data_IF_548340470992
#
_entry.id   IF_548340470992
#
_cell.length_a   1.000
_cell.length_b   1.000
_cell.length_c   1.000
_cell.angle_alpha   90.00
_cell.angle_beta   90.00
_cell.angle_gamma   90.00
#
_symmetry.space_group_name_H-M   'P 1'
#
loop_
_entity.id
_entity.type
_entity.pdbx_description
1 polymer ?
#
# COMPACT_ATOMS: atom_id res chain seq x y z
N UNK A 1 -33.22 3.67 -6.73
CA UNK A 1 -32.03 3.29 -6.11
C UNK A 1 -31.94 3.85 -4.67
N UNK A 2 -32.69 3.15 -3.87
CA UNK A 2 -33.08 4.29 -2.43
C UNK A 2 -31.46 4.81 -1.75
N UNK A 3 -31.86 5.74 -1.29
CA UNK A 3 -30.58 5.94 -0.64
C UNK A 3 -30.22 6.07 0.93
N UNK A 4 -29.38 5.31 1.17
CA UNK A 4 -29.01 4.86 2.78
C UNK A 4 -29.29 5.90 3.95
N UNK A 5 -30.37 5.88 4.96
CA UNK A 5 -30.52 6.84 6.31
C UNK A 5 -29.64 6.58 7.17
N UNK A 6 -28.18 7.15 7.43
CA UNK A 6 -27.36 6.71 8.22
C UNK A 6 -27.21 8.50 8.88
N UNK A 7 -26.78 8.48 10.19
CA UNK A 7 -26.39 9.50 10.97
C UNK A 7 -24.90 9.97 10.66
N UNK A 8 -24.73 11.72 10.77
CA UNK A 8 -23.51 12.08 10.72
C UNK A 8 -22.33 11.40 11.55
N UNK A 9 -23.20 11.03 12.38
CA UNK A 9 -22.14 10.26 13.97
C UNK A 9 -21.78 8.86 13.60
N UNK A 10 -22.96 8.14 13.08
CA UNK A 10 -22.48 6.38 12.29
C UNK A 10 -21.60 7.16 11.21
N UNK A 11 -21.97 7.50 10.61
CA UNK A 11 -20.87 7.56 9.43
C UNK A 11 -19.33 8.02 9.59
N UNK A 12 -18.96 8.78 10.68
CA UNK A 12 -17.91 9.16 11.10
C UNK A 12 -17.29 7.95 12.03
N UNK A 13 -18.08 7.26 12.56
CA UNK A 13 -17.49 5.98 13.08
C UNK A 13 -16.80 4.87 12.33
N UNK A 14 -17.92 4.89 11.22
CA UNK A 14 -18.02 3.19 10.30
C UNK A 14 -16.26 3.83 9.60
N UNK A 15 -16.29 5.30 8.97
CA UNK A 15 -15.00 5.94 8.64
C UNK A 15 -13.38 5.95 9.46
N UNK A 16 -13.88 5.71 10.90
CA UNK A 16 -13.10 5.41 11.93
C UNK A 16 -12.42 4.31 12.07
N UNK A 17 -12.84 2.97 11.86
CA UNK A 17 -12.90 2.02 11.72
C UNK A 17 -12.10 1.44 10.60
N UNK A 18 -12.03 2.11 9.35
CA UNK A 18 -11.11 1.72 8.44
C UNK A 18 -9.60 2.12 8.54
N UNK A 19 -8.73 1.57 7.91
CA UNK A 19 -7.51 1.69 8.22
C UNK A 19 -7.53 2.70 7.71
N UNK A 20 -6.10 4.07 8.07
CA UNK A 20 -5.87 4.52 7.20
C UNK A 20 -5.02 4.94 6.29
N UNK A 21 -4.97 5.52 5.00
CA UNK A 21 -4.96 5.25 3.79
C UNK A 21 -2.87 4.42 3.85
N UNK A 22 -2.39 5.00 4.47
CA UNK A 22 -0.81 4.57 4.50
C UNK A 22 -0.83 3.27 5.00
N UNK A 23 -1.93 2.58 6.12
CA UNK A 23 -1.82 1.76 6.47
C UNK A 23 -2.40 0.43 5.77
N UNK A 24 -3.44 0.68 4.75
CA UNK A 24 -4.14 0.03 4.31
C UNK A 24 -3.45 -0.12 2.84
N UNK A 25 -2.15 0.74 2.42
CA UNK A 25 -1.76 0.30 1.76
C UNK A 25 -0.24 -0.55 2.47
N UNK A 26 -0.17 -0.40 3.31
CA UNK A 26 0.81 -1.85 3.71
C UNK A 26 0.27 -2.75 4.02
N UNK A 27 -1.26 -3.03 4.23
CA UNK A 27 -1.63 -3.84 4.16
C UNK A 27 -2.14 -4.63 3.09
N UNK A 28 -2.36 -3.81 1.83
CA UNK A 28 -2.45 -4.39 0.62
C UNK A 28 -0.94 -4.98 -0.29
N UNK A 29 0.24 -4.32 0.34
CA UNK A 29 1.36 -4.62 0.06
C UNK A 29 1.89 -5.95 0.48
N UNK A 30 1.23 -5.89 2.05
CA UNK A 30 1.57 -7.28 2.68
C UNK A 30 0.85 -8.72 2.15
N UNK A 31 -0.05 -8.55 1.93
CA UNK A 31 -1.30 -9.73 0.58
C UNK A 31 -1.11 -9.71 -0.29
N UNK A 32 -0.33 -8.72 -1.19
CA UNK A 32 0.07 -8.57 -2.63
C UNK A 32 1.62 -9.74 -2.91
N UNK A 33 2.49 -9.57 -1.41
CA UNK A 33 3.74 -9.94 -1.75
C UNK A 33 3.86 -11.31 -0.68
N UNK A 34 3.07 -11.13 0.24
CA UNK A 34 3.15 -12.61 1.11
C UNK A 34 4.24 -11.87 2.11
N UNK A 35 4.67 -10.86 2.18
CA UNK A 35 5.97 -10.16 3.11
C UNK A 35 5.11 -10.15 4.52
N UNK A 36 5.90 -9.45 5.47
CA UNK A 36 5.82 -8.88 6.89
C UNK A 36 5.73 -7.39 6.91
N UNK A 37 4.64 -7.03 7.55
CA UNK A 37 4.62 -5.57 7.70
C UNK A 37 6.44 -4.71 8.19
N UNK A 38 7.32 -5.66 8.93
CA UNK A 38 8.56 -4.46 9.52
C UNK A 38 9.10 -4.53 7.51
N UNK A 39 8.63 -5.63 6.86
CA UNK A 39 9.58 -6.04 5.29
C UNK A 39 9.21 -4.83 4.59
N UNK A 40 7.84 -4.89 4.67
CA UNK A 40 7.21 -3.71 3.66
C UNK A 40 7.55 -1.97 4.02
N UNK A 41 7.80 -1.89 5.73
CA UNK A 41 8.08 -0.58 6.23
C UNK A 41 9.71 -0.58 5.79
N UNK A 42 10.69 -1.28 5.68
CA UNK A 42 11.89 -1.15 5.14
C UNK A 42 12.08 -0.65 3.87
N UNK A 43 11.07 -1.00 2.95
CA UNK A 43 10.82 -1.02 1.70
C UNK A 43 10.75 0.49 1.20
N UNK A 44 9.46 0.88 2.28
CA UNK A 44 9.13 2.34 1.90
C UNK A 44 9.78 3.59 2.73
N UNK A 45 10.52 3.17 3.66
CA UNK A 45 11.50 3.57 4.08
C UNK A 45 13.19 3.90 3.34
N UNK A 46 13.08 3.22 1.92
CA UNK A 46 14.16 3.22 1.19
C UNK A 46 15.39 2.34 1.77
N UNK A 47 15.45 1.83 3.27
CA UNK A 47 16.29 1.28 3.30
C UNK A 47 17.16 -0.09 2.75
N UNK A 48 15.92 -0.90 1.87
CA UNK A 48 16.09 -2.06 1.48
C UNK A 48 15.27 -1.94 0.23
N UNK A 49 15.76 -2.61 -1.30
CA UNK A 49 14.47 -2.92 -2.45
C UNK A 49 14.71 -4.06 -2.32
N UNK A 50 13.48 -4.18 -2.63
CA UNK A 50 12.55 -5.91 -3.27
C UNK A 50 13.39 -5.79 -4.03
N UNK A 51 13.39 -7.67 -4.32
CA UNK A 51 13.75 -8.53 -5.55
C UNK A 51 13.11 -7.63 -6.82
N UNK A 52 13.45 -8.24 -8.05
CA UNK A 52 12.47 -7.59 -8.82
C UNK A 52 11.25 -8.38 -9.24
N UNK A 53 11.23 -10.01 -8.98
CA UNK A 53 10.14 -9.86 -9.01
C UNK A 53 8.92 -9.17 -8.20
N UNK A 54 9.37 -9.38 -6.85
CA UNK A 54 8.48 -8.35 -6.13
C UNK A 54 8.32 -6.98 -6.28
N UNK A 55 9.34 -6.54 -7.01
CA UNK A 55 9.06 -5.03 -7.71
C UNK A 55 8.24 -4.76 -8.83
N UNK A 56 8.14 -6.14 -9.41
CA UNK A 56 6.85 -5.83 -10.35
C UNK A 56 5.25 -6.48 -9.76
N UNK A 57 5.51 -7.20 -9.00
CA UNK A 57 3.96 -7.53 -7.82
C UNK A 57 3.59 -5.87 -7.61
N UNK A 58 4.81 -5.87 -6.90
CA UNK A 58 4.16 -4.46 -6.28
C UNK A 58 3.95 -2.85 -7.37
N UNK A 59 4.31 -3.11 -8.42
CA UNK A 59 3.90 -2.53 -9.57
C UNK A 59 2.54 -2.64 -9.73
N UNK A 60 2.11 -3.67 -10.31
CA UNK A 60 1.03 -4.31 -10.80
C UNK A 60 -0.17 -4.25 -9.69
N UNK A 61 0.11 -4.01 -8.51
CA UNK A 61 -0.97 -4.01 -7.17
C UNK A 61 -1.07 -2.51 -6.96
N UNK A 62 -0.29 -1.34 -7.18
CA UNK A 62 0.04 -0.43 -7.60
C UNK A 62 -0.70 0.48 -8.60
N UNK A 63 -0.86 -0.40 -9.99
CA UNK A 63 -1.05 0.07 -11.30
C UNK A 63 0.21 1.29 -11.73
N UNK A 64 1.28 1.09 -11.31
CA UNK A 64 2.07 2.18 -11.49
C UNK A 64 3.48 1.35 -12.03
N UNK A 65 3.95 2.04 -12.95
CA UNK A 65 5.31 0.69 -13.77
C UNK A 65 6.44 0.37 -12.52
N UNK A 66 7.20 -0.27 -12.82
CA UNK A 66 8.06 -0.33 -11.23
C UNK A 66 9.67 0.17 -11.89
N UNK A 67 9.90 1.14 -12.79
CA UNK A 67 10.96 1.25 -12.75
C UNK A 67 11.29 3.06 -12.46
N UNK A 68 9.83 3.16 -12.32
CA UNK A 68 9.09 4.57 -11.62
C UNK A 68 9.12 4.16 -10.40
N UNK A 69 8.75 3.16 -9.45
CA UNK A 69 8.29 2.82 -8.07
C UNK A 69 9.83 3.04 -7.58
N UNK A 70 10.82 2.05 -8.56
CA UNK A 70 12.26 1.71 -8.30
C UNK A 70 13.04 2.06 -8.91
N UNK A 71 13.69 3.19 -9.09
CA UNK A 71 14.95 3.67 -9.97
C UNK A 71 15.75 2.76 -9.76
N UNK A 72 16.64 2.80 -10.91
CA UNK A 72 18.16 2.59 -10.63
C UNK A 72 18.83 3.54 -10.38
N UNK A 73 19.19 4.03 -9.21
CA UNK A 73 20.51 4.88 -9.23
C UNK A 73 21.75 4.35 -9.78
N UNK A 74 21.75 5.07 -11.11
CA UNK A 74 23.08 4.60 -11.52
C UNK A 74 24.16 5.50 -10.69
N UNK A 75 24.08 6.51 -10.16
CA UNK A 75 25.26 7.47 -9.33
C UNK A 75 24.82 7.28 -7.96
N UNK A 76 25.01 6.01 -6.95
CA UNK A 76 25.29 6.57 -5.55
C UNK A 76 26.34 5.71 -5.13
#
# INVERSE_FOLDING_TARGET
MDKRKISLADLYKEKMQQLSPGRQLIQDLMDATGRSEVTVRLWISGKFKPEPIIQNIIADTLGVDAASLFPINEHQ
#
